data_IF_201022368396
#
_entry.id   IF_201022368396
#
_cell.length_a   1.000
_cell.length_b   1.000
_cell.length_c   1.000
_cell.angle_alpha   90.00
_cell.angle_beta   90.00
_cell.angle_gamma   90.00
#
_symmetry.space_group_name_H-M   'P 1'
#
loop_
_entity.id
_entity.type
_entity.pdbx_description
1 polymer ?
#
# COMPACT_ATOMS: atom_id res chain seq x y z
N UNK A 1 17.36 -67.27 28.15
CA UNK A 1 17.96 -66.72 27.28
C UNK A 1 17.16 -66.87 25.88
N UNK A 2 16.18 -65.68 25.64
CA UNK A 2 16.47 -64.53 25.67
C UNK A 2 15.43 -63.41 26.03
N UNK A 3 16.18 -61.70 26.27
CA UNK A 3 15.46 -60.88 26.79
C UNK A 3 14.52 -60.86 26.17
N UNK A 4 12.77 -60.33 26.31
CA UNK A 4 12.31 -59.39 25.58
C UNK A 4 12.20 -57.93 26.31
N UNK A 5 13.47 -57.23 25.65
CA UNK A 5 13.42 -56.24 26.16
C UNK A 5 12.96 -54.90 25.66
N UNK A 6 12.13 -54.47 26.56
CA UNK A 6 12.30 -52.62 25.98
C UNK A 6 11.11 -52.50 24.85
N UNK A 7 9.87 -52.23 25.04
CA UNK A 7 8.58 -51.43 24.61
C UNK A 7 7.78 -50.12 25.10
N UNK A 8 8.41 -49.09 24.86
CA UNK A 8 7.79 -48.48 25.72
C UNK A 8 6.55 -47.40 25.38
N UNK A 9 5.66 -47.52 26.45
CA UNK A 9 4.14 -47.05 26.13
C UNK A 9 4.39 -45.66 26.28
N UNK A 10 4.84 -44.73 25.56
CA UNK A 10 5.19 -43.46 25.19
C UNK A 10 3.69 -43.49 23.67
N UNK A 11 2.83 -43.91 23.18
CA UNK A 11 2.03 -44.22 22.83
C UNK A 11 0.83 -43.92 22.60
N UNK A 12 0.03 -43.81 23.75
CA UNK A 12 -1.55 -43.53 23.95
C UNK A 12 -1.61 -42.05 23.49
N UNK A 13 -1.38 -41.56 22.48
CA UNK A 13 -1.86 -39.70 22.69
C UNK A 13 -3.09 -39.65 22.76
N UNK A 14 -3.91 -39.45 24.02
CA UNK A 14 -5.20 -38.67 24.57
C UNK A 14 -5.53 -37.60 24.14
N UNK A 15 -6.12 -37.36 22.49
CA UNK A 15 -6.47 -35.92 22.74
C UNK A 15 -7.32 -35.13 23.30
N UNK A 16 -7.16 -34.81 24.23
CA UNK A 16 -8.84 -34.26 25.12
C UNK A 16 -8.74 -33.11 24.67
N UNK A 17 -9.77 -32.62 24.07
CA UNK A 17 -10.37 -31.42 23.47
C UNK A 17 -10.94 -30.93 24.51
N UNK A 18 -9.88 -29.38 24.79
CA UNK A 18 -10.65 -29.07 25.90
C UNK A 18 -11.77 -27.93 24.84
N UNK A 19 -12.58 -27.69 25.88
CA UNK A 19 -13.95 -26.58 24.73
C UNK A 19 -13.22 -25.31 24.72
N UNK A 20 -12.42 -25.29 24.36
CA UNK A 20 -11.85 -23.83 24.06
C UNK A 20 -10.76 -24.04 23.21
N UNK A 21 -11.12 -24.10 22.22
CA UNK A 21 -9.21 -23.94 21.19
C UNK A 21 -7.95 -24.28 20.93
N UNK A 22 -7.72 -25.28 22.20
CA UNK A 22 -6.79 -25.73 22.45
C UNK A 22 -6.40 -27.54 21.97
N UNK A 23 -5.61 -28.20 21.55
CA UNK A 23 -5.22 -29.30 21.97
C UNK A 23 -4.35 -29.78 23.02
N UNK A 24 -4.84 -30.63 23.75
CA UNK A 24 -4.04 -31.35 24.73
C UNK A 24 -3.20 -32.78 24.01
N UNK A 25 -2.03 -33.13 23.84
CA UNK A 25 -1.74 -34.14 23.88
C UNK A 25 -1.00 -35.18 24.44
N UNK A 26 -1.46 -35.74 25.72
CA UNK A 26 -0.17 -36.55 26.92
C UNK A 26 0.15 -37.72 26.19
N UNK A 27 1.28 -38.13 26.20
CA UNK A 27 1.85 -39.52 26.38
C UNK A 27 1.74 -40.37 27.95
N UNK A 28 1.54 -41.36 28.77
CA UNK A 28 2.04 -41.46 29.96
C UNK A 28 3.01 -43.23 30.46
N UNK A 29 3.97 -42.38 31.33
CA UNK A 29 5.23 -42.88 32.47
C UNK A 29 4.56 -43.97 33.56
N UNK A 30 3.93 -44.57 32.90
CA UNK A 30 3.82 -46.10 34.75
C UNK A 30 4.93 -46.50 35.38
N UNK A 31 5.05 -46.51 36.51
CA UNK A 31 5.69 -47.34 37.35
C UNK A 31 6.93 -48.67 36.03
N UNK A 32 6.68 -48.77 35.61
CA UNK A 32 7.09 -50.22 35.09
C UNK A 32 7.83 -49.43 33.68
N UNK A 33 8.49 -48.38 33.66
CA UNK A 33 9.00 -47.40 32.92
C UNK A 33 8.52 -46.80 31.28
N UNK A 34 7.65 -46.71 31.25
CA UNK A 34 7.00 -46.05 29.56
C UNK A 34 6.31 -44.69 29.72
N UNK A 35 7.01 -43.81 28.65
CA UNK A 35 6.40 -42.50 28.87
C UNK A 35 5.09 -41.07 29.13
N UNK A 36 4.81 -40.36 29.99
CA UNK A 36 4.52 -39.46 30.05
C UNK A 36 5.04 -38.18 29.36
N UNK A 37 4.38 -37.48 28.80
CA UNK A 37 4.63 -36.25 27.82
C UNK A 37 3.19 -35.62 27.56
N UNK A 38 3.25 -34.45 28.34
CA UNK A 38 1.98 -33.42 28.03
C UNK A 38 2.21 -32.01 27.26
N UNK A 39 1.97 -32.18 25.72
CA UNK A 39 2.17 -30.67 24.97
C UNK A 39 0.91 -30.38 24.98
N UNK A 40 0.55 -28.64 25.23
CA UNK A 40 -0.63 -27.85 24.81
C UNK A 40 -0.41 -27.49 23.12
N UNK A 41 -0.99 -27.47 22.48
CA UNK A 41 -0.33 -26.90 20.95
C UNK A 41 -1.92 -26.48 20.55
N UNK A 42 -2.10 -25.03 20.12
CA UNK A 42 -3.23 -24.57 19.47
C UNK A 42 -3.43 -25.17 18.58
N UNK A 43 -4.13 -25.14 18.20
CA UNK A 43 -5.14 -25.75 16.65
C UNK A 43 -3.90 -25.35 15.33
N UNK A 44 -3.91 -26.64 14.83
CA UNK A 44 -2.50 -26.09 13.30
C UNK A 44 -3.19 -25.22 12.53
N UNK A 45 -3.50 -24.21 12.69
CA UNK A 45 -4.75 -23.04 11.75
C UNK A 45 -4.42 -21.67 12.18
N UNK A 46 -4.34 -22.05 13.70
CA UNK A 46 -4.42 -20.62 14.86
C UNK A 46 -3.39 -19.29 14.56
N UNK A 47 -2.07 -20.09 14.52
CA UNK A 47 -1.06 -19.39 15.02
C UNK A 47 0.30 -19.18 13.32
N UNK A 48 -0.02 -17.61 12.80
CA UNK A 48 0.89 -17.01 12.33
C UNK A 48 0.34 -17.04 11.13
N UNK A 49 -0.30 -18.44 10.34
CA UNK A 49 -0.56 -17.86 8.53
C UNK A 49 -1.61 -17.27 8.34
N UNK A 50 -3.00 -16.80 9.70
CA UNK A 50 -3.89 -15.93 9.29
C UNK A 50 -3.40 -14.30 9.85
N UNK A 51 -2.57 -14.01 10.59
CA UNK A 51 -1.67 -13.03 10.53
C UNK A 51 -0.97 -12.63 9.39
N UNK A 52 -0.54 -13.11 9.04
CA UNK A 52 0.38 -12.69 7.52
C UNK A 52 -0.33 -12.61 6.49
N UNK A 53 -1.43 -13.29 5.98
CA UNK A 53 -2.39 -13.40 5.28
C UNK A 53 -3.45 -12.09 5.32
N UNK A 54 -3.89 -11.34 6.63
CA UNK A 54 -4.35 -10.24 7.19
C UNK A 54 -3.53 -9.15 6.39
N UNK A 55 -2.22 -9.33 7.16
CA UNK A 55 -1.21 -7.86 6.53
C UNK A 55 -1.14 -8.39 5.35
N UNK A 56 -1.16 -9.29 4.73
CA UNK A 56 -0.92 -8.87 2.94
C UNK A 56 -2.59 -8.65 2.61
N UNK A 57 -3.86 -9.33 2.88
CA UNK A 57 -4.61 -8.30 2.11
C UNK A 57 -4.96 -6.98 2.73
N UNK A 58 -4.72 -6.16 3.26
CA UNK A 58 -4.61 -5.04 3.96
C UNK A 58 -3.33 -4.35 2.86
N UNK A 59 -2.27 -4.87 2.97
CA UNK A 59 -1.80 -4.16 1.49
C UNK A 59 -1.89 -4.34 0.28
N UNK A 60 -2.59 -5.42 -0.14
CA UNK A 60 -2.91 -5.31 -1.74
C UNK A 60 -4.43 -4.15 -1.38
N UNK A 61 -5.14 -4.35 -0.52
CA UNK A 61 -6.28 -3.02 -0.12
C UNK A 61 -5.73 -1.40 -0.72
N UNK A 62 -4.43 -1.37 0.01
CA UNK A 62 -4.01 -0.56 0.04
C UNK A 62 -3.22 0.19 -1.50
N UNK A 63 -2.86 -0.92 -1.71
CA UNK A 63 -1.59 -0.49 -3.16
C UNK A 63 -2.85 -0.39 -4.26
N UNK A 64 -3.76 -0.99 -4.08
CA UNK A 64 -5.26 -0.99 -5.05
C UNK A 64 -5.54 0.56 -5.06
N UNK A 65 -5.98 0.70 -3.77
CA UNK A 65 -6.67 2.20 -3.69
C UNK A 65 -5.12 3.20 -3.93
N UNK A 66 -3.97 2.93 -3.69
CA UNK A 66 -3.04 3.88 -4.06
C UNK A 66 -3.01 3.51 -5.48
N UNK A 67 -3.14 2.72 -6.55
CA UNK A 67 -3.09 2.88 -8.11
C UNK A 67 -4.32 3.30 -8.50
N UNK A 68 -5.63 3.48 -7.94
CA UNK A 68 -6.81 4.34 -8.32
C UNK A 68 -6.65 5.68 -8.18
N UNK A 69 -5.50 6.11 -6.98
CA UNK A 69 -5.62 7.49 -6.75
C UNK A 69 -4.20 8.27 -7.85
N UNK A 70 -3.73 7.36 -8.14
CA UNK A 70 -2.22 7.73 -9.37
C UNK A 70 -3.38 7.60 -10.46
N UNK A 71 -4.22 7.47 -10.96
CA UNK A 71 -4.91 7.27 -12.00
C UNK A 71 -5.55 8.49 -11.97
N UNK A 72 -6.13 8.45 -11.29
CA UNK A 72 -7.24 10.26 -10.84
C UNK A 72 -6.12 11.10 -10.94
N UNK A 73 -5.25 11.29 -10.37
CA UNK A 73 -4.08 12.17 -9.97
C UNK A 73 -3.38 12.53 -11.89
N UNK A 74 -3.45 11.46 -12.28
CA UNK A 74 -2.77 11.53 -13.71
C UNK A 74 -3.98 12.67 -14.56
N UNK A 75 -4.88 12.18 -14.83
CA UNK A 75 -6.24 12.50 -15.48
C UNK A 75 -6.56 13.82 -14.84
N UNK A 76 -5.98 14.44 -13.66
CA UNK A 76 -5.83 15.73 -12.75
C UNK A 76 -5.14 16.41 -13.14
N UNK A 77 -3.56 15.62 -13.15
CA UNK A 77 -2.77 16.52 -13.93
C UNK A 77 -2.32 17.09 -15.31
N UNK A 78 -3.12 16.01 -16.57
CA UNK A 78 -3.38 16.25 -17.56
C UNK A 78 -4.09 17.92 -18.05
N UNK A 79 -5.29 17.27 -17.35
CA UNK A 79 -6.28 18.78 -17.26
C UNK A 79 -5.56 20.02 -16.58
N UNK A 80 -4.90 20.27 -15.64
CA UNK A 80 -4.32 21.23 -15.32
C UNK A 80 -3.03 21.88 -16.32
N UNK A 81 -2.28 20.79 -16.81
CA UNK A 81 -1.20 21.46 -17.91
C UNK A 81 -1.88 21.64 -19.15
N UNK A 82 -2.93 21.17 -19.40
CA UNK A 82 -4.19 22.08 -20.59
C UNK A 82 -4.77 23.29 -20.66
N UNK A 83 -5.03 23.52 -18.66
CA UNK A 83 -5.10 24.99 -18.26
C UNK A 83 -4.21 25.53 -18.63
N UNK A 84 -2.99 25.55 -17.72
CA UNK A 84 -1.62 26.37 -18.09
C UNK A 84 -1.16 26.98 -19.43
N UNK A 85 -1.83 25.37 -20.42
CA UNK A 85 -1.02 25.74 -21.78
C UNK A 85 -1.84 26.97 -22.49
N UNK A 86 -3.01 27.14 -22.39
CA UNK A 86 -4.22 27.94 -22.71
C UNK A 86 -3.94 29.33 -21.76
N UNK A 87 -3.44 29.10 -20.80
CA UNK A 87 -3.46 30.55 -19.83
C UNK A 87 -2.17 31.14 -20.32
N UNK A 88 -1.15 30.59 -21.31
CA UNK A 88 0.30 31.17 -21.58
C UNK A 88 -0.09 31.38 -22.69
N UNK A 89 -1.03 30.82 -23.22
CA UNK A 89 -1.07 31.53 -24.85
C UNK A 89 -1.90 32.77 -24.93
N UNK A 90 -2.81 32.99 -24.22
CA UNK A 90 -3.83 33.83 -23.77
C UNK A 90 -2.63 35.25 -23.43
N UNK A 91 -1.74 35.33 -22.45
CA UNK A 91 -1.09 35.60 -21.92
C UNK A 91 0.31 36.25 -23.13
N UNK A 92 0.69 35.59 -24.20
CA UNK A 92 1.22 35.91 -25.22
C UNK A 92 0.27 37.11 -26.04
N UNK A 93 -0.80 36.69 -25.97
CA UNK A 93 -1.53 37.49 -27.11
C UNK A 93 -2.04 38.96 -26.16
N UNK A 94 -1.96 39.20 -24.78
CA UNK A 94 -1.70 39.95 -24.15
C UNK A 94 -0.93 41.03 -24.42
N UNK A 95 0.31 40.30 -24.34
CA UNK A 95 2.15 40.92 -24.32
C UNK A 95 2.13 41.94 -25.66
N UNK A 96 1.66 40.65 -26.94
CA UNK A 96 1.67 41.49 -28.03
C UNK A 96 0.44 42.01 -28.35
N UNK A 97 -0.19 42.62 -28.02
CA UNK A 97 -1.46 43.48 -27.69
C UNK A 97 -0.77 44.65 -27.16
N UNK A 98 -0.03 44.92 -26.04
CA UNK A 98 0.63 45.23 -25.46
C UNK A 98 1.56 46.69 -25.96
N UNK A 99 2.53 45.57 -26.58
CA UNK A 99 3.94 46.29 -27.26
C UNK A 99 3.27 46.93 -28.62
N UNK A 100 2.39 46.03 -29.09
CA UNK A 100 1.87 47.45 -30.01
C UNK A 100 0.73 48.43 -29.71
N UNK A 101 0.51 48.67 -28.59
CA UNK A 101 0.19 49.75 -27.46
C UNK A 101 1.00 50.43 -27.59
N UNK A 102 2.47 50.26 -27.46
CA UNK A 102 3.06 50.83 -26.91
C UNK A 102 4.06 51.67 -28.20
N UNK A 103 4.01 50.81 -29.37
CA UNK A 103 4.81 51.31 -30.61
C UNK A 103 3.42 52.35 -31.37
N UNK A 104 2.59 52.53 -31.69
CA UNK A 104 1.37 53.51 -31.55
C UNK A 104 1.38 54.50 -31.09
N UNK A 105 1.29 54.42 -29.66
CA UNK A 105 2.09 55.60 -29.01
C UNK A 105 3.11 56.32 -29.28
N UNK A 106 4.38 55.43 -29.40
CA UNK A 106 5.54 56.14 -30.06
C UNK A 106 5.43 57.03 -30.83
N UNK A 107 5.08 56.60 -32.00
CA UNK A 107 4.70 56.69 -33.02
C UNK A 107 3.50 58.21 -33.59
N UNK A 108 2.65 58.46 -32.84
CA UNK A 108 1.99 59.16 -32.66
C UNK A 108 2.81 60.38 -31.81
N UNK A 109 3.74 60.22 -30.70
CA UNK A 109 4.21 60.64 -30.33
C UNK A 109 5.20 61.94 -30.83
N UNK A 110 5.79 60.95 -32.05
CA UNK A 110 6.84 61.51 -33.29
C UNK A 110 6.40 61.99 -33.95
N UNK A 111 5.66 61.52 -34.61
CA UNK A 111 4.31 62.51 -36.18
C UNK A 111 4.16 64.01 -35.14
N UNK A 112 3.48 64.08 -33.76
CA UNK A 112 3.14 65.05 -33.72
C UNK A 112 4.37 65.92 -33.12
N UNK A 113 5.38 65.42 -32.62
CA UNK A 113 6.44 66.81 -32.45
C UNK A 113 7.47 67.25 -34.21
N UNK A 114 7.34 66.46 -34.75
CA UNK A 114 7.51 66.36 -36.63
C UNK A 114 6.93 67.64 -36.70
N UNK A 115 5.49 67.57 -36.58
CA UNK A 115 4.23 68.65 -37.36
C UNK A 115 5.10 69.84 -36.76
N UNK A 116 5.63 70.23 -35.06
CA UNK A 116 5.54 70.97 -34.65
C UNK A 116 6.89 72.41 -35.16
N UNK A 117 7.71 71.36 -35.69
CA UNK A 117 9.35 72.17 -36.42
C UNK A 117 8.88 72.61 -37.72
N UNK A 118 7.77 72.69 -38.31
CA UNK A 118 7.61 72.86 -39.94
C UNK A 118 6.78 74.21 -39.95
#
# INVERSE_FOLDING_TARGET
MTPMSYMPVCMFVQTIRPKEGWQVYSSAQDADGRCICTVVAPEQNLCSRDAKSRQLRQLLEKIQNMSQSIEVLNLRTQRDFQYVMKMESQMKGLRSKFRQIESNRRTLLTKNFQVSYH
#
